data_IF_805218862299
#
_entry.id   IF_805218862299
#
_cell.length_a   1.000
_cell.length_b   1.000
_cell.length_c   1.000
_cell.angle_alpha   90.00
_cell.angle_beta   90.00
_cell.angle_gamma   90.00
#
_symmetry.space_group_name_H-M   'P 1'
#
loop_
_entity.id
_entity.type
_entity.pdbx_description
1 polymer ?
#
# COMPACT_ATOMS: atom_id res chain seq x y z
N UNK A 1 14.58 -37.59 -47.91
CA UNK A 1 15.25 -35.89 -47.93
C UNK A 1 16.21 -36.03 -46.50
N UNK A 2 17.86 -35.92 -46.77
CA UNK A 2 18.44 -35.99 -45.55
C UNK A 2 19.15 -34.72 -45.17
N UNK A 3 18.69 -34.48 -43.75
CA UNK A 3 19.26 -33.24 -43.77
C UNK A 3 20.87 -32.67 -42.70
N UNK A 4 21.51 -32.33 -43.96
CA UNK A 4 23.21 -32.14 -43.01
C UNK A 4 23.00 -30.54 -41.98
N UNK A 5 24.11 -30.64 -40.72
CA UNK A 5 24.15 -29.47 -40.14
C UNK A 5 25.41 -29.18 -40.46
N UNK A 6 25.86 -28.14 -40.74
CA UNK A 6 26.89 -28.19 -40.57
C UNK A 6 27.87 -26.70 -39.29
N UNK A 7 28.60 -27.06 -38.49
CA UNK A 7 29.48 -26.40 -37.77
C UNK A 7 30.65 -25.94 -37.57
N UNK A 8 31.31 -25.25 -37.35
CA UNK A 8 33.42 -25.05 -37.28
C UNK A 8 33.97 -25.97 -37.86
N UNK A 9 33.43 -26.17 -38.95
CA UNK A 9 34.14 -27.12 -40.19
C UNK A 9 33.60 -29.00 -39.86
N UNK A 10 32.60 -28.34 -39.03
CA UNK A 10 31.78 -30.46 -38.66
C UNK A 10 30.58 -30.53 -39.30
N UNK A 11 30.51 -32.02 -39.30
CA UNK A 11 28.88 -31.67 -39.93
C UNK A 11 28.21 -32.76 -39.23
N UNK A 12 27.10 -32.55 -39.35
CA UNK A 12 26.15 -33.61 -38.48
C UNK A 12 25.00 -33.91 -39.40
N UNK A 13 24.95 -35.35 -39.63
CA UNK A 13 24.18 -36.28 -40.44
C UNK A 13 23.42 -37.29 -39.95
N UNK A 14 22.19 -37.16 -40.27
CA UNK A 14 21.20 -38.20 -39.53
C UNK A 14 21.38 -39.24 -40.73
N UNK A 15 22.75 -40.39 -40.66
CA UNK A 15 22.69 -41.69 -41.22
C UNK A 15 23.70 -41.25 -42.20
N UNK A 16 24.86 -41.85 -42.03
CA UNK A 16 25.63 -42.80 -42.90
C UNK A 16 26.73 -42.29 -43.74
N UNK A 17 28.06 -42.47 -43.52
CA UNK A 17 29.47 -42.23 -44.72
C UNK A 17 30.17 -41.05 -44.63
N UNK A 18 31.27 -40.69 -44.18
CA UNK A 18 32.47 -39.90 -44.38
C UNK A 18 32.29 -38.05 -44.61
N UNK A 19 32.94 -37.65 -43.47
CA UNK A 19 34.14 -37.64 -43.20
C UNK A 19 34.41 -36.57 -41.85
N UNK A 20 34.92 -37.01 -40.50
CA UNK A 20 34.89 -36.54 -39.27
C UNK A 20 33.64 -36.00 -38.93
N UNK A 21 32.86 -36.63 -38.81
CA UNK A 21 31.59 -36.56 -38.33
C UNK A 21 31.39 -37.17 -37.64
N UNK A 22 30.30 -36.07 -36.25
CA UNK A 22 29.77 -36.59 -34.96
C UNK A 22 28.46 -37.38 -35.69
N UNK A 23 29.28 -38.79 -35.14
CA UNK A 23 27.44 -40.10 -35.49
C UNK A 23 26.98 -39.52 -34.55
N UNK A 24 25.71 -38.94 -34.02
CA UNK A 24 24.54 -39.33 -33.59
C UNK A 24 24.41 -41.33 -33.10
N UNK A 25 24.61 -41.27 -31.58
CA UNK A 25 24.67 -42.70 -31.49
C UNK A 25 22.93 -43.17 -31.55
N UNK A 26 22.43 -43.91 -32.21
CA UNK A 26 21.22 -44.54 -32.35
C UNK A 26 20.81 -45.35 -31.20
N UNK A 27 19.93 -45.41 -30.76
CA UNK A 27 19.32 -46.83 -29.78
C UNK A 27 18.68 -47.61 -31.01
N UNK A 28 17.52 -46.77 -31.54
CA UNK A 28 16.74 -47.58 -32.17
C UNK A 28 16.17 -46.87 -33.83
N UNK A 29 15.35 -47.29 -34.67
CA UNK A 29 15.41 -46.02 -35.56
C UNK A 29 15.10 -44.93 -35.09
N UNK A 30 15.89 -43.68 -35.83
CA UNK A 30 15.04 -42.10 -35.73
C UNK A 30 14.90 -42.18 -33.68
N UNK A 31 15.48 -42.71 -33.05
CA UNK A 31 15.84 -42.89 -31.46
C UNK A 31 17.19 -42.30 -31.02
N UNK A 32 17.77 -40.98 -30.92
CA UNK A 32 18.84 -41.20 -30.52
C UNK A 32 19.52 -41.39 -28.91
N UNK A 33 20.52 -42.17 -28.92
CA UNK A 33 21.39 -42.76 -27.42
C UNK A 33 21.88 -41.67 -26.59
N UNK A 34 21.51 -41.00 -25.92
CA UNK A 34 21.90 -39.60 -25.26
C UNK A 34 22.79 -40.29 -24.14
N UNK A 35 22.48 -41.45 -23.73
CA UNK A 35 23.28 -42.06 -22.46
C UNK A 35 24.40 -42.00 -23.15
N UNK A 36 24.87 -42.55 -24.54
CA UNK A 36 26.09 -42.54 -25.19
C UNK A 36 27.50 -41.72 -25.57
N UNK A 37 26.68 -40.19 -25.24
CA UNK A 37 27.22 -39.29 -25.48
C UNK A 37 27.10 -38.36 -24.22
N UNK A 38 28.56 -37.01 -24.11
CA UNK A 38 28.97 -36.85 -22.82
C UNK A 38 27.88 -35.39 -22.88
N UNK A 39 28.37 -34.85 -21.97
CA UNK A 39 27.51 -33.40 -21.75
C UNK A 39 27.66 -32.86 -22.85
N UNK A 40 29.54 -32.34 -22.95
CA UNK A 40 30.14 -31.48 -24.10
C UNK A 40 29.25 -31.94 -25.61
N UNK A 41 28.77 -33.17 -25.90
CA UNK A 41 28.23 -33.60 -26.92
C UNK A 41 26.74 -33.03 -27.44
N UNK A 42 26.35 -33.71 -26.20
CA UNK A 42 24.67 -33.25 -25.57
C UNK A 42 24.86 -31.76 -26.50
N UNK A 43 25.17 -30.95 -25.33
CA UNK A 43 25.32 -29.13 -25.51
C UNK A 43 25.47 -28.65 -27.05
N UNK A 44 26.35 -29.28 -27.31
CA UNK A 44 26.74 -29.04 -28.56
C UNK A 44 25.78 -28.93 -29.64
N UNK A 45 25.55 -30.40 -29.78
CA UNK A 45 24.17 -30.85 -30.26
C UNK A 45 23.32 -29.98 -30.50
N UNK A 46 22.75 -29.69 -29.05
CA UNK A 46 21.97 -28.83 -28.72
C UNK A 46 21.32 -27.40 -29.60
N UNK A 47 22.89 -26.79 -29.09
CA UNK A 47 23.02 -25.23 -29.65
C UNK A 47 23.21 -25.39 -31.20
N UNK A 48 23.26 -26.36 -32.05
CA UNK A 48 23.34 -26.92 -33.27
C UNK A 48 22.00 -27.16 -33.53
N UNK A 49 20.81 -27.85 -33.05
CA UNK A 49 19.83 -28.09 -33.24
C UNK A 49 19.12 -26.87 -33.35
N UNK A 50 19.18 -25.84 -32.32
CA UNK A 50 18.56 -24.84 -31.69
C UNK A 50 18.75 -23.59 -32.73
N UNK A 51 19.94 -23.42 -33.25
CA UNK A 51 20.77 -22.33 -34.43
C UNK A 51 20.11 -22.94 -35.73
N UNK A 52 20.00 -23.92 -35.96
CA UNK A 52 19.24 -24.82 -37.31
C UNK A 52 18.10 -24.32 -37.42
N UNK A 53 17.41 -24.67 -36.51
CA UNK A 53 15.53 -24.19 -36.76
C UNK A 53 15.29 -23.22 -35.99
N UNK A 54 16.03 -22.13 -35.87
CA UNK A 54 16.07 -20.92 -35.51
C UNK A 54 15.28 -20.55 -34.11
N UNK A 55 15.47 -21.81 -32.96
CA UNK A 55 14.72 -22.12 -31.90
C UNK A 55 15.32 -21.13 -30.61
N UNK A 56 15.03 -19.59 -30.51
CA UNK A 56 15.22 -18.84 -29.76
C UNK A 56 15.29 -19.13 -27.94
N UNK A 57 13.89 -20.18 -27.55
CA UNK A 57 13.35 -20.43 -26.63
C UNK A 57 13.45 -21.84 -25.91
N UNK A 58 14.10 -21.71 -24.96
CA UNK A 58 13.77 -23.70 -24.11
C UNK A 58 12.24 -23.89 -24.65
N UNK A 59 10.88 -23.20 -24.17
CA UNK A 59 9.77 -23.38 -24.86
C UNK A 59 9.47 -24.18 -25.91
N UNK A 60 10.08 -23.24 -27.10
CA UNK A 60 10.01 -23.76 -28.61
C UNK A 60 10.39 -24.97 -28.93
N UNK A 61 11.34 -25.47 -27.77
CA UNK A 61 12.26 -26.97 -28.21
C UNK A 61 10.96 -27.86 -27.61
N UNK A 62 10.07 -27.43 -26.60
CA UNK A 62 8.73 -28.98 -26.45
C UNK A 62 7.52 -28.67 -26.62
N UNK A 63 6.79 -27.14 -27.57
CA UNK A 63 5.95 -27.07 -28.12
C UNK A 63 6.27 -26.55 -29.64
N UNK A 64 7.56 -25.85 -30.05
CA UNK A 64 7.71 -25.47 -30.96
C UNK A 64 7.04 -26.41 -32.45
N UNK A 65 6.89 -25.94 -33.51
CA UNK A 65 6.73 -26.29 -35.23
C UNK A 65 8.42 -27.42 -35.29
N UNK A 66 9.43 -26.97 -34.35
CA UNK A 66 10.77 -27.82 -34.74
C UNK A 66 10.77 -28.13 -33.36
N UNK A 67 9.93 -28.82 -32.66
CA UNK A 67 9.86 -29.66 -31.08
C UNK A 67 10.50 -30.95 -31.21
N UNK A 68 12.11 -31.62 -30.45
CA UNK A 68 12.70 -32.09 -30.29
C UNK A 68 12.25 -32.60 -28.73
N UNK A 69 11.25 -33.22 -28.44
CA UNK A 69 11.09 -33.69 -26.91
C UNK A 69 12.07 -34.79 -26.48
N UNK A 70 12.56 -35.45 -27.17
CA UNK A 70 14.18 -36.06 -26.45
C UNK A 70 15.27 -35.41 -25.93
N UNK A 71 15.43 -33.96 -27.05
CA UNK A 71 16.20 -33.26 -26.43
C UNK A 71 16.33 -32.04 -25.37
N UNK A 72 15.04 -31.88 -25.13
CA UNK A 72 14.20 -31.25 -24.11
C UNK A 72 14.45 -31.79 -22.74
N UNK A 73 13.88 -33.09 -22.84
CA UNK A 73 13.58 -33.91 -21.94
C UNK A 73 15.70 -34.65 -21.15
N UNK A 74 16.41 -34.34 -21.97
CA UNK A 74 17.55 -34.86 -21.31
C UNK A 74 18.44 -33.40 -21.09
N UNK A 75 18.09 -31.88 -21.45
CA UNK A 75 18.39 -31.04 -21.11
C UNK A 75 17.96 -30.83 -20.22
N UNK A 76 16.40 -30.59 -19.54
CA UNK A 76 15.84 -30.61 -18.08
C UNK A 76 16.17 -31.06 -17.78
N UNK A 77 16.46 -32.55 -17.58
CA UNK A 77 16.65 -33.26 -16.16
C UNK A 77 18.12 -33.13 -15.65
N UNK A 78 18.89 -33.03 -16.96
CA UNK A 78 20.34 -32.54 -16.54
C UNK A 78 20.64 -31.30 -16.21
N UNK A 79 19.70 -29.86 -15.81
CA UNK A 79 19.52 -28.62 -16.07
C UNK A 79 20.69 -27.80 -16.57
N UNK A 80 20.66 -28.59 -18.00
CA UNK A 80 21.57 -27.84 -19.09
C UNK A 80 21.08 -26.80 -20.03
N UNK A 81 19.54 -26.88 -19.61
CA UNK A 81 18.99 -25.74 -20.53
C UNK A 81 19.96 -24.19 -20.08
N UNK A 82 20.41 -23.62 -19.88
CA UNK A 82 21.18 -22.73 -19.79
C UNK A 82 22.24 -22.25 -20.04
N UNK A 83 22.80 -23.31 -20.46
CA UNK A 83 24.14 -23.80 -20.91
C UNK A 83 24.04 -24.14 -22.67
N UNK A 84 22.60 -24.09 -23.48
CA UNK A 84 21.64 -24.10 -24.64
C UNK A 84 21.55 -22.42 -24.83
N UNK A 85 20.33 -22.44 -24.18
CA UNK A 85 20.20 -21.02 -24.37
C UNK A 85 20.82 -19.74 -23.54
N UNK A 86 21.24 -18.51 -24.32
CA UNK A 86 22.22 -18.09 -23.51
C UNK A 86 20.43 -16.93 -23.16
N UNK A 87 20.22 -16.80 -21.90
CA UNK A 87 19.25 -16.20 -21.44
C UNK A 87 19.57 -15.03 -21.75
N UNK A 88 19.08 -13.75 -21.95
CA UNK A 88 19.31 -12.39 -22.08
C UNK A 88 18.62 -12.41 -20.16
N UNK A 89 19.76 -12.10 -19.41
CA UNK A 89 19.45 -12.26 -18.14
C UNK A 89 18.85 -10.73 -17.81
N UNK A 90 19.16 -10.16 -18.57
CA UNK A 90 18.29 -8.76 -18.56
C UNK A 90 17.49 -8.32 -19.83
N UNK A 91 16.49 -7.24 -19.75
CA UNK A 91 15.97 -6.74 -20.80
C UNK A 91 15.54 -5.25 -20.63
N UNK A 92 16.46 -4.41 -21.28
CA UNK A 92 16.34 -2.83 -21.38
C UNK A 92 14.46 -2.92 -21.95
N UNK A 93 14.22 -1.95 -21.57
CA UNK A 93 12.48 -1.10 -21.66
C UNK A 93 12.36 -0.05 -21.34
N UNK A 94 12.21 0.91 -22.93
CA UNK A 94 11.83 2.39 -22.22
C UNK A 94 10.23 2.05 -22.32
N UNK A 95 10.46 3.07 -20.66
CA UNK A 95 8.57 3.44 -20.63
C UNK A 95 8.87 5.30 -20.35
N UNK A 96 8.34 5.73 -21.45
CA UNK A 96 8.30 6.86 -21.52
C UNK A 96 9.66 7.81 -22.02
N UNK A 97 10.15 7.98 -20.98
CA UNK A 97 11.41 8.81 -20.62
C UNK A 97 12.50 8.36 -19.78
N UNK A 98 12.00 7.24 -19.30
CA UNK A 98 13.18 6.51 -18.42
C UNK A 98 13.02 4.77 -19.51
N UNK A 99 14.49 4.67 -18.96
CA UNK A 99 15.50 3.54 -19.36
C UNK A 99 15.42 2.46 -18.26
N UNK A 100 15.15 1.38 -18.17
CA UNK A 100 14.88 0.26 -17.18
C UNK A 100 15.56 -1.19 -17.70
N UNK A 101 16.30 -1.95 -16.93
CA UNK A 101 17.35 -2.98 -16.88
C UNK A 101 16.33 -3.83 -16.12
N UNK A 102 15.16 -4.70 -16.82
CA UNK A 102 14.75 -5.20 -16.57
C UNK A 102 15.27 -7.30 -16.10
N UNK A 103 15.48 -7.41 -14.96
CA UNK A 103 15.67 -9.05 -14.91
C UNK A 103 14.52 -9.94 -15.66
N UNK A 104 14.99 -10.89 -15.91
CA UNK A 104 14.24 -11.97 -16.80
C UNK A 104 14.22 -13.21 -16.25
N UNK A 105 13.56 -13.90 -16.06
CA UNK A 105 13.64 -15.14 -15.44
C UNK A 105 13.83 -16.25 -16.46
N UNK A 106 14.55 -17.42 -16.38
CA UNK A 106 15.15 -18.89 -17.13
C UNK A 106 13.87 -18.95 -18.39
N UNK A 107 12.43 -18.21 -18.64
CA UNK A 107 11.51 -18.37 -19.77
C UNK A 107 11.45 -16.96 -20.41
N UNK A 108 12.76 -15.96 -19.96
CA UNK A 108 12.44 -14.78 -20.47
C UNK A 108 11.04 -13.69 -20.20
N UNK A 109 10.27 -14.19 -18.88
CA UNK A 109 9.43 -13.14 -18.10
C UNK A 109 10.27 -12.13 -17.66
N UNK A 110 9.38 -11.36 -16.63
CA UNK A 110 10.16 -10.41 -15.80
C UNK A 110 10.42 -10.73 -14.69
N UNK A 111 11.40 -11.09 -14.49
CA UNK A 111 11.92 -11.79 -12.48
C UNK A 111 11.61 -10.74 -11.23
N UNK A 112 10.21 -10.83 -10.93
CA UNK A 112 10.38 -9.79 -10.09
C UNK A 112 10.80 -10.19 -8.81
N UNK A 113 10.84 -11.55 -8.81
CA UNK A 113 12.30 -11.75 -7.23
C UNK A 113 13.43 -11.19 -7.35
N UNK A 114 14.20 -11.10 -8.53
CA UNK A 114 15.50 -10.67 -8.95
C UNK A 114 15.31 -8.72 -8.20
N UNK A 115 13.95 -8.46 -8.42
CA UNK A 115 14.26 -6.76 -8.38
C UNK A 115 13.91 -6.55 -6.88
N UNK A 116 14.80 -5.19 -6.56
CA UNK A 116 14.58 -4.54 -5.28
C UNK A 116 13.30 -4.07 -5.04
N UNK A 117 12.41 -3.79 -3.69
CA UNK A 117 11.56 -3.16 -3.46
C UNK A 117 11.14 -1.83 -4.35
N UNK A 118 12.56 -1.01 -4.50
CA UNK A 118 12.42 0.16 -5.12
C UNK A 118 12.36 0.08 -6.69
N UNK A 119 12.89 -0.98 -7.19
CA UNK A 119 13.02 -0.94 -8.44
C UNK A 119 11.46 -1.61 -9.08
N UNK A 120 11.15 -2.01 -8.57
CA UNK A 120 9.77 -2.71 -8.74
C UNK A 120 8.65 -1.32 -8.41
N UNK A 121 8.72 -0.62 -7.81
CA UNK A 121 7.86 0.56 -7.60
C UNK A 121 7.88 1.44 -8.68
N UNK A 122 9.17 1.52 -9.07
CA UNK A 122 9.71 2.54 -9.87
C UNK A 122 9.37 2.27 -11.01
N UNK A 123 9.47 0.76 -11.73
CA UNK A 123 8.89 0.30 -13.40
C UNK A 123 7.79 0.40 -12.93
N UNK A 124 6.75 -0.03 -12.69
CA UNK A 124 5.52 0.17 -12.34
C UNK A 124 4.77 1.67 -12.13
N UNK A 125 5.33 1.94 -11.32
CA UNK A 125 4.92 3.80 -11.89
C UNK A 125 5.08 4.18 -12.75
N UNK A 126 6.35 4.02 -13.78
CA UNK A 126 6.32 4.26 -15.02
C UNK A 126 5.78 3.61 -16.21
N UNK A 127 5.31 2.36 -15.90
CA UNK A 127 4.22 1.56 -16.40
C UNK A 127 2.98 1.80 -16.42
N UNK A 128 2.64 2.52 -15.03
CA UNK A 128 0.85 3.22 -14.92
C UNK A 128 0.91 4.57 -15.78
N UNK A 129 1.74 5.06 -16.02
CA UNK A 129 2.30 6.50 -16.52
C UNK A 129 2.12 6.52 -17.74
N UNK A 130 2.77 5.61 -18.29
CA UNK A 130 3.07 5.09 -19.74
C UNK A 130 1.59 4.94 -20.26
N UNK A 131 0.82 4.11 -19.69
CA UNK A 131 -0.49 3.39 -20.51
C UNK A 131 -1.98 3.76 -19.80
N UNK A 132 -1.29 5.69 -18.77
CA UNK A 132 -2.41 5.82 -18.34
C UNK A 132 -3.64 5.39 -17.26
N UNK A 133 -2.95 4.20 -16.42
CA UNK A 133 -3.66 3.55 -15.71
C UNK A 133 -3.40 4.19 -14.04
N UNK A 134 -4.76 4.70 -13.85
CA UNK A 134 -4.66 5.90 -12.48
C UNK A 134 -4.92 4.54 -11.35
N UNK A 135 -5.55 3.41 -10.82
CA UNK A 135 -6.03 2.60 -10.48
C UNK A 135 -5.54 1.11 -10.41
N UNK A 136 -5.93 0.06 -9.36
CA UNK A 136 -5.67 -1.12 -9.38
C UNK A 136 -6.49 -1.69 -9.95
N UNK A 137 -7.93 -1.60 -10.02
CA UNK A 137 -8.72 -2.22 -11.17
C UNK A 137 -8.67 -1.75 -12.64
N UNK A 138 -8.02 -1.02 -13.00
CA UNK A 138 -7.75 -1.08 -14.56
C UNK A 138 -6.00 -1.54 -15.04
N UNK A 139 -5.14 -2.06 -13.43
CA UNK A 139 -4.36 -2.39 -13.93
C UNK A 139 -4.51 -4.31 -13.90
N UNK A 140 -5.95 -4.24 -13.34
CA UNK A 140 -6.22 -5.82 -13.78
C UNK A 140 -6.81 -6.52 -14.43
N UNK A 141 -7.89 -5.16 -14.52
CA UNK A 141 -8.85 -5.67 -15.69
C UNK A 141 -9.16 -4.66 -17.09
N UNK A 142 -8.35 -3.43 -17.28
CA UNK A 142 -8.23 -2.68 -18.14
C UNK A 142 -8.01 -2.64 -19.64
N UNK A 143 -7.71 -1.73 -20.40
CA UNK A 143 -7.39 -1.70 -21.60
C UNK A 143 -6.00 -2.68 -21.72
N UNK A 144 -5.29 -1.67 -20.77
CA UNK A 144 -3.94 -1.97 -20.63
C UNK A 144 -3.57 -2.98 -19.52
N UNK A 145 -4.14 -3.91 -19.36
CA UNK A 145 -4.21 -4.87 -17.82
C UNK A 145 -2.62 -5.58 -18.12
N UNK A 146 -2.07 -5.79 -17.01
CA UNK A 146 -1.60 -6.34 -16.29
C UNK A 146 -1.46 -7.19 -14.89
N UNK A 147 -2.64 -8.46 -15.42
CA UNK A 147 -2.78 -8.85 -14.09
C UNK A 147 -1.54 -9.66 -13.11
N UNK A 148 -1.09 -10.30 -13.70
CA UNK A 148 0.97 -10.86 -13.23
C UNK A 148 1.23 -9.55 -12.67
N UNK A 149 1.25 -8.35 -12.83
CA UNK A 149 1.55 -7.26 -12.18
C UNK A 149 0.97 -6.83 -11.11
N UNK A 150 -0.15 -7.03 -11.03
CA UNK A 150 -1.33 -6.41 -10.18
C UNK A 150 -1.33 -7.98 -9.03
N UNK A 151 -1.27 -8.92 -9.47
CA UNK A 151 -1.04 -9.82 -8.74
C UNK A 151 0.49 -9.66 -7.74
N UNK A 152 1.52 -9.62 -8.04
CA UNK A 152 2.78 -9.15 -7.45
C UNK A 152 2.56 -7.76 -6.27
N UNK A 153 2.19 -6.94 -6.41
CA UNK A 153 1.53 -5.53 -6.07
C UNK A 153 0.97 -6.08 -4.45
N UNK A 154 -0.14 -7.33 -5.03
CA UNK A 154 -0.53 -7.93 -3.96
C UNK A 154 0.01 -8.55 -2.73
N UNK A 155 1.02 -9.60 -3.48
CA UNK A 155 1.95 -10.53 -2.86
C UNK A 155 3.24 -9.77 -2.00
N UNK A 156 3.83 -8.46 -2.44
CA UNK A 156 4.94 -7.69 -1.76
C UNK A 156 4.33 -6.85 -0.95
N UNK A 157 2.72 -6.86 -0.94
CA UNK A 157 1.92 -5.72 -0.05
C UNK A 157 2.45 -3.89 -0.95
N UNK A 158 2.65 -3.75 -1.93
CA UNK A 158 3.18 -2.56 -3.02
C UNK A 158 1.54 -1.78 -3.07
N UNK A 159 0.50 -2.41 -3.13
CA UNK A 159 -0.49 -1.74 -3.66
C UNK A 159 -0.69 -0.45 -3.67
N UNK A 160 -0.33 0.23 -2.50
CA UNK A 160 -0.58 1.23 -1.54
C UNK A 160 0.50 2.61 -1.61
N UNK A 161 1.74 1.59 -2.12
CA UNK A 161 2.94 2.61 -2.74
C UNK A 161 2.90 3.20 -4.17
N UNK A 162 1.96 2.89 -4.64
CA UNK A 162 1.52 3.16 -6.24
C UNK A 162 0.52 3.36 -6.92
N UNK A 163 -0.86 3.25 -6.05
CA UNK A 163 -2.15 3.31 -6.08
C UNK A 163 -2.44 4.10 -5.12
N UNK A 164 -2.85 5.93 -5.06
CA UNK A 164 -3.36 6.31 -4.25
C UNK A 164 -5.04 5.39 -4.33
N UNK A 165 -4.95 4.69 -3.04
CA UNK A 165 -6.66 4.41 -2.99
C UNK A 165 -7.78 5.71 -2.52
N UNK A 166 -8.70 5.92 -3.61
CA UNK A 166 -9.76 7.00 -2.77
C UNK A 166 -11.10 6.55 -2.68
N UNK A 167 -12.05 6.71 -1.46
CA UNK A 167 -12.94 6.29 -1.33
C UNK A 167 -13.80 7.55 -1.28
N UNK A 168 -14.91 8.09 -2.20
CA UNK A 168 -15.67 8.83 -2.04
C UNK A 168 -16.67 8.77 -0.87
N UNK A 169 -16.46 9.20 0.14
CA UNK A 169 -17.60 9.38 1.06
C UNK A 169 -18.86 10.24 1.00
N UNK A 170 -20.16 10.24 1.12
CA UNK A 170 -20.50 11.49 1.32
C UNK A 170 -21.31 11.37 2.64
N UNK A 171 -20.81 12.65 3.07
CA UNK A 171 -21.47 13.35 4.57
C UNK A 171 -22.18 14.64 4.64
N UNK A 172 -23.44 14.57 5.31
CA UNK A 172 -24.47 15.15 4.99
C UNK A 172 -25.08 15.87 3.69
N UNK A 173 -24.99 15.43 2.67
CA UNK A 173 -25.33 15.69 0.98
C UNK A 173 -23.51 15.95 0.13
N UNK A 174 -22.02 16.73 1.13
CA UNK A 174 -21.63 16.77 0.61
C UNK A 174 -20.56 15.76 0.07
N UNK A 175 -19.95 15.78 -0.62
CA UNK A 175 -18.73 14.65 -1.18
C UNK A 175 -17.56 14.58 -0.90
N UNK A 176 -16.82 13.68 0.13
CA UNK A 176 -15.41 13.58 0.57
C UNK A 176 -14.70 12.73 -0.20
N UNK A 177 -13.58 13.02 -0.74
CA UNK A 177 -12.42 11.99 -1.31
C UNK A 177 -11.55 12.02 -0.42
N UNK A 178 -11.35 10.44 -0.07
CA UNK A 178 -10.83 10.10 1.59
C UNK A 178 -9.47 9.20 1.00
N UNK A 179 -8.63 9.64 1.16
CA UNK A 179 -7.04 8.63 0.84
C UNK A 179 -7.19 7.50 1.63
N UNK A 180 -7.15 6.12 1.09
CA UNK A 180 -6.37 4.80 1.73
C UNK A 180 -5.36 4.28 1.58
N UNK A 181 -5.09 4.33 2.77
CA UNK A 181 -3.47 3.30 2.96
C UNK A 181 -3.59 1.65 2.99
N UNK A 182 -4.56 1.20 3.13
CA UNK A 182 -5.15 0.13 3.06
C UNK A 182 -7.01 -0.47 2.75
N UNK A 183 -7.41 -1.31 2.68
CA UNK A 183 -8.39 -1.59 2.11
C UNK A 183 -9.32 -1.00 3.59
N UNK A 184 -10.28 -0.20 3.26
CA UNK A 184 -10.87 0.38 4.59
C UNK A 184 -10.13 1.13 5.69
N UNK A 185 -8.79 1.75 5.31
CA UNK A 185 -7.81 2.24 6.46
C UNK A 185 -7.41 3.42 5.66
N UNK A 186 -8.05 4.63 6.53
CA UNK A 186 -7.65 5.85 5.92
C UNK A 186 -6.55 6.49 5.88
N UNK A 187 -5.82 6.91 5.12
CA UNK A 187 -4.57 7.31 5.19
C UNK A 187 -4.46 8.74 5.62
N UNK A 188 -4.46 8.92 7.30
CA UNK A 188 -4.76 9.91 7.54
C UNK A 188 -3.19 11.03 7.17
N UNK A 189 -2.43 10.94 7.13
CA UNK A 189 -1.21 11.35 6.59
C UNK A 189 -1.10 11.62 5.40
N UNK A 190 -2.10 11.33 4.35
CA UNK A 190 -1.84 12.24 2.79
C UNK A 190 -2.88 13.00 3.02
N UNK A 191 -3.76 13.51 3.50
CA UNK A 191 -4.53 14.56 4.27
C UNK A 191 -3.77 15.75 4.44
N UNK A 192 -3.88 17.01 3.93
CA UNK A 192 -4.19 18.17 4.44
C UNK A 192 -4.68 18.50 6.20
N UNK A 193 -4.23 19.47 6.97
CA UNK A 193 -4.81 19.59 8.10
C UNK A 193 -6.44 20.56 7.84
N UNK A 194 -6.63 21.45 6.92
CA UNK A 194 -7.86 21.64 6.47
C UNK A 194 -9.19 20.62 6.03
N UNK A 195 -8.31 20.00 5.21
CA UNK A 195 -9.24 18.56 4.31
C UNK A 195 -9.39 17.71 5.68
N UNK A 196 -8.65 17.39 6.76
CA UNK A 196 -8.82 16.78 7.74
C UNK A 196 -9.64 17.29 8.84
N UNK A 197 -9.83 18.78 8.80
CA UNK A 197 -11.06 19.60 10.06
C UNK A 197 -12.09 19.61 8.76
N UNK A 198 -12.13 19.71 7.88
CA UNK A 198 -13.43 19.43 7.03
C UNK A 198 -14.38 18.64 7.40
N UNK A 199 -13.54 17.12 6.46
CA UNK A 199 -13.74 16.53 7.14
C UNK A 199 -14.52 15.53 8.61
N UNK A 200 -13.94 16.38 9.63
CA UNK A 200 -13.88 15.44 10.87
C UNK A 200 -15.32 16.69 11.38
N UNK A 201 -15.40 18.01 10.95
CA UNK A 201 -16.30 18.97 11.14
C UNK A 201 -18.39 18.14 10.21
N UNK A 202 -17.94 17.94 9.05
CA UNK A 202 -18.50 17.09 8.48
C UNK A 202 -19.17 15.64 8.92
N UNK A 203 -18.37 14.72 9.43
CA UNK A 203 -18.72 13.91 10.56
C UNK A 203 -18.92 13.61 11.41
N UNK A 204 -18.53 14.58 12.13
CA UNK A 204 -19.54 14.84 13.33
C UNK A 204 -20.51 15.44 13.54
N UNK A 205 -20.66 16.11 12.62
CA UNK A 205 -22.73 16.54 12.00
C UNK A 205 -23.46 15.88 11.52
N UNK A 206 -22.95 14.78 10.48
CA UNK A 206 -23.31 13.61 10.14
C UNK A 206 -24.06 13.04 11.41
N UNK A 207 -22.75 12.49 11.89
CA UNK A 207 -23.47 11.33 13.26
C UNK A 207 -23.39 11.92 14.36
N UNK A 208 -23.85 13.53 14.15
CA UNK A 208 -24.50 14.05 15.65
C UNK A 208 -23.33 14.18 16.98
N UNK A 209 -21.92 13.87 16.95
CA UNK A 209 -20.89 13.96 17.61
C UNK A 209 -20.54 15.01 18.12
N UNK A 210 -21.16 15.72 19.45
CA UNK A 210 -21.04 16.55 20.57
C UNK A 210 -19.59 17.19 20.85
N UNK A 211 -18.50 16.02 20.95
CA UNK A 211 -17.15 16.37 21.82
C UNK A 211 -16.21 14.80 21.38
N UNK A 212 -14.81 15.66 21.85
CA UNK A 212 -13.68 14.77 21.06
C UNK A 212 -13.72 13.65 22.09
N UNK A 213 -14.18 13.44 22.96
CA UNK A 213 -14.53 12.45 23.68
C UNK A 213 -15.38 11.04 23.31
N UNK A 214 -16.94 11.57 22.63
CA UNK A 214 -17.38 10.92 21.73
C UNK A 214 -16.78 10.15 20.67
N UNK A 215 -16.07 10.68 20.09
CA UNK A 215 -14.76 10.84 18.93
C UNK A 215 -14.45 9.37 18.83
N UNK A 216 -13.46 9.09 19.82
CA UNK A 216 -12.89 8.30 21.18
C UNK A 216 -13.30 7.34 21.63
N UNK A 217 -14.99 7.28 21.77
CA UNK A 217 -15.55 6.64 22.95
C UNK A 217 -15.89 4.79 21.65
N UNK A 218 -15.21 4.20 22.23
CA UNK A 218 -15.56 2.91 21.70
C UNK A 218 -17.03 2.15 21.16
N UNK A 219 -18.39 2.99 22.24
CA UNK A 219 -19.42 2.26 22.41
C UNK A 219 -20.64 2.96 21.07
N UNK A 220 -20.14 4.03 20.18
CA UNK A 220 -20.22 4.28 19.50
C UNK A 220 -20.17 4.54 17.78
N UNK A 221 -20.74 5.08 16.67
CA UNK A 221 -20.30 5.13 15.21
C UNK A 221 -18.72 5.50 15.43
N UNK A 222 -18.11 5.02 15.12
CA UNK A 222 -16.32 5.43 16.12
C UNK A 222 -15.29 5.62 14.58
N UNK A 223 -14.69 6.77 14.69
CA UNK A 223 -13.48 7.02 14.11
C UNK A 223 -12.27 7.52 14.69
N UNK A 224 -11.74 6.32 15.51
CA UNK A 224 -10.47 6.43 16.32
C UNK A 224 -9.43 6.58 15.96
N UNK A 225 -9.45 6.57 14.18
CA UNK A 225 -7.99 7.21 13.26
C UNK A 225 -8.36 8.73 13.02
N UNK A 226 -9.47 9.22 12.82
CA UNK A 226 -9.53 10.43 12.76
C UNK A 226 -9.52 11.48 14.45
N UNK A 227 -10.11 10.52 15.50
CA UNK A 227 -9.57 11.39 16.52
C UNK A 227 -7.89 10.92 17.00
N UNK A 228 -7.05 10.28 16.14
CA UNK A 228 -5.96 10.19 16.54
C UNK A 228 -4.79 11.14 15.95
N UNK A 229 -5.44 11.45 14.63
CA UNK A 229 -4.89 12.33 13.64
C UNK A 229 -4.82 14.26 14.03
N UNK A 230 -6.09 13.80 14.61
CA UNK A 230 -6.91 15.34 15.08
C UNK A 230 -5.65 15.64 16.09
N UNK A 231 -5.74 14.83 16.95
CA UNK A 231 -4.93 14.76 18.41
C UNK A 231 -3.39 15.01 18.21
N UNK A 232 -2.48 14.03 17.27
CA UNK A 232 -1.31 14.19 16.96
C UNK A 232 -0.90 15.57 16.49
N UNK A 233 -2.04 16.21 15.25
CA UNK A 233 -1.78 17.38 14.73
C UNK A 233 -1.88 18.49 15.82
N UNK A 234 -3.00 18.76 16.85
CA UNK A 234 -3.42 19.55 18.02
C UNK A 234 -4.61 19.99 17.35
N UNK A 235 -5.36 19.42 15.95
CA UNK A 235 -6.54 20.15 15.68
C UNK A 235 -7.84 19.55 16.59
N UNK A 236 -8.08 19.21 17.60
CA UNK A 236 -8.80 18.97 18.25
C UNK A 236 -9.68 19.80 18.67
N UNK A 237 -9.02 21.56 18.87
CA UNK A 237 -9.63 22.51 19.02
C UNK A 237 -10.52 23.78 18.07
N UNK A 238 -9.51 22.80 16.67
CA UNK A 238 -10.36 23.38 15.70
C UNK A 238 -11.85 22.90 14.88
N UNK A 239 -12.05 21.64 15.41
CA UNK A 239 -12.82 20.96 14.94
C UNK A 239 -14.03 20.94 16.29
N UNK A 240 -13.97 20.82 17.42
CA UNK A 240 -14.73 21.00 19.12
C UNK A 240 -13.91 22.27 19.33
N UNK A 241 -14.70 23.46 19.19
CA UNK A 241 -14.41 24.67 19.27
C UNK A 241 -15.10 24.57 21.25
N UNK A 242 -13.66 24.76 21.83
CA UNK A 242 -13.72 24.77 23.29
C UNK A 242 -14.13 25.95 23.80
N UNK A 243 -15.39 25.90 24.42
CA UNK A 243 -15.93 27.03 24.86
C UNK A 243 -15.55 27.80 25.88
N UNK A 244 -14.85 29.00 25.30
CA UNK A 244 -13.93 29.92 26.15
C UNK A 244 -14.14 30.06 27.62
N UNK A 245 -15.82 30.43 27.82
CA UNK A 245 -16.31 31.02 28.91
C UNK A 245 -17.45 29.76 29.05
N UNK A 246 -17.59 30.06 30.27
CA UNK A 246 -18.95 29.27 30.76
C UNK A 246 -19.90 29.88 31.57
N UNK A 247 -21.51 30.19 31.25
CA UNK A 247 -22.00 30.58 32.05
C UNK A 247 -23.09 30.27 33.07
N UNK A 248 -23.28 30.54 33.78
CA UNK A 248 -24.39 30.11 35.07
C UNK A 248 -25.36 31.54 35.26
N UNK A 249 -26.69 30.78 34.87
CA UNK A 249 -27.68 31.58 35.34
C UNK A 249 -28.28 31.67 36.74
N UNK A 250 -27.83 32.25 37.98
CA UNK A 250 -28.30 32.09 38.75
C UNK A 250 -28.82 33.36 39.37
N UNK A 251 -29.75 33.20 40.10
CA UNK A 251 -30.40 34.51 40.77
C UNK A 251 -30.92 35.47 39.78
N UNK A 252 -31.67 34.94 38.81
CA UNK A 252 -31.63 35.91 37.77
C UNK A 252 -30.25 36.82 37.17
N UNK A 253 -29.74 36.58 37.25
CA UNK A 253 -28.30 36.95 36.90
C UNK A 253 -27.56 36.45 36.31
N UNK A 254 -26.66 36.04 34.69
CA UNK A 254 -25.85 35.18 34.03
C UNK A 254 -24.71 35.87 34.13
N UNK A 255 -23.46 34.56 35.39
CA UNK A 255 -22.39 34.99 34.89
C UNK A 255 -22.06 33.90 34.34
N UNK A 256 -20.43 35.06 33.87
CA UNK A 256 -20.21 34.63 32.50
C UNK A 256 -18.05 34.26 33.31
N UNK A 257 -17.97 33.06 33.30
CA UNK A 257 -16.43 32.76 33.69
C UNK A 257 -15.62 32.20 32.49
N UNK A 258 -14.32 32.82 32.64
CA UNK A 258 -13.46 31.95 31.97
C UNK A 258 -12.90 30.41 32.41
N UNK A 259 -12.93 29.83 31.20
CA UNK A 259 -12.31 28.40 31.71
C UNK A 259 -11.00 28.28 31.06
N UNK A 260 -10.06 27.19 32.19
CA UNK A 260 -9.19 26.39 31.68
C UNK A 260 -9.15 25.58 30.71
N UNK A 261 -8.27 25.08 30.06
CA UNK A 261 -8.03 23.79 29.30
C UNK A 261 -8.79 22.39 29.76
N UNK A 262 -8.70 22.41 31.21
CA UNK A 262 -9.62 21.39 31.58
C UNK A 262 -11.12 21.27 31.82
N UNK A 263 -11.76 22.67 31.39
CA UNK A 263 -13.03 23.21 31.53
C UNK A 263 -13.66 23.45 32.80
N UNK A 264 -12.47 23.80 33.56
CA UNK A 264 -13.13 24.28 35.13
C UNK A 264 -13.07 25.98 35.06
N UNK A 265 -13.47 26.40 35.78
CA UNK A 265 -13.47 27.87 35.95
C UNK A 265 -12.04 28.24 36.53
N UNK A 266 -11.25 29.33 35.56
CA UNK A 266 -10.29 29.80 36.16
C UNK A 266 -10.80 31.03 37.39
N UNK A 267 -10.67 30.63 38.47
CA UNK A 267 -10.74 30.90 39.50
C UNK A 267 -9.74 32.08 39.84
N UNK A 268 -8.61 32.45 39.20
CA UNK A 268 -7.65 33.55 39.29
C UNK A 268 -8.15 34.55 38.45
N UNK A 269 -9.01 34.58 37.41
CA UNK A 269 -9.42 35.71 37.04
C UNK A 269 -10.61 36.54 37.34
N UNK A 270 -11.04 35.54 38.16
CA UNK A 270 -12.17 35.95 38.91
C UNK A 270 -12.25 37.33 39.94
N UNK A 271 -12.42 38.24 39.85
CA UNK A 271 -12.29 39.45 40.64
C UNK A 271 -12.77 39.27 42.35
N UNK A 272 -12.71 39.51 43.70
CA UNK A 272 -12.78 39.05 44.66
C UNK A 272 -14.66 39.57 44.95
N UNK A 273 -14.59 40.42 44.57
CA UNK A 273 -16.00 41.03 44.87
C UNK A 273 -16.90 40.24 43.72
N UNK A 274 -16.61 39.71 42.54
CA UNK A 274 -17.44 39.28 41.76
C UNK A 274 -17.58 37.69 42.16
N UNK A 275 -16.66 37.07 42.67
CA UNK A 275 -16.80 35.75 43.15
C UNK A 275 -17.83 36.29 44.53
N UNK A 276 -17.84 37.03 45.38
CA UNK A 276 -18.52 36.95 46.31
C UNK A 276 -20.08 37.36 46.09
N UNK A 277 -20.25 38.15 45.08
CA UNK A 277 -22.06 38.34 44.66
C UNK A 277 -22.13 37.32 43.83
N UNK A 278 -21.61 36.11 42.88
CA UNK A 278 -21.27 34.94 42.35
C UNK A 278 -22.21 33.66 43.34
N UNK A 279 -21.21 33.72 44.58
CA UNK A 279 -20.78 32.81 45.34
C UNK A 279 -22.52 32.99 46.15
N UNK A 280 -22.79 34.47 46.82
CA UNK A 280 -23.98 34.42 47.58
C UNK A 280 -25.21 34.54 46.50
N UNK A 281 -25.18 34.17 45.36
CA UNK A 281 -26.68 34.80 44.42
C UNK A 281 -26.26 32.66 44.66
N UNK A 282 -25.63 32.10 43.98
CA UNK A 282 -25.05 30.48 44.09
C UNK A 282 -25.98 30.14 45.49
N UNK A 283 -25.28 30.52 46.58
CA UNK A 283 -26.15 30.06 47.85
C UNK A 283 -27.52 30.18 47.47
N UNK A 284 -27.97 31.33 47.59
CA UNK A 284 -29.45 31.93 47.84
C UNK A 284 -30.16 30.98 46.46
N UNK A 285 -29.93 30.81 44.95
CA UNK A 285 -30.88 30.21 44.15
C UNK A 285 -30.67 28.82 44.70
N UNK A 286 -29.79 28.02 44.81
CA UNK A 286 -29.58 26.45 45.42
C UNK A 286 -30.01 26.23 46.72
N UNK A 287 -30.22 27.03 47.82
CA UNK A 287 -30.70 27.22 48.95
C UNK A 287 -29.81 26.61 49.82
N UNK A 288 -28.47 27.02 49.63
CA UNK A 288 -26.92 26.37 50.34
C UNK A 288 -26.77 27.26 51.61
N UNK A 289 -27.07 26.31 52.93
CA UNK A 289 -26.91 27.17 54.45
C UNK A 289 -25.72 26.98 54.95
N UNK A 290 -25.53 25.90 54.41
CA UNK A 290 -24.08 25.26 55.43
C UNK A 290 -22.20 24.94 54.13
N UNK A 291 -21.58 24.79 54.59
CA UNK A 291 -19.79 24.79 53.87
C UNK A 291 -19.97 23.88 53.86
N UNK A 292 -20.38 22.76 53.65
CA UNK A 292 -20.68 21.43 53.38
C UNK A 292 -21.87 21.59 52.47
N UNK A 293 -22.44 21.85 52.37
CA UNK A 293 -23.39 21.54 51.49
C UNK A 293 -22.62 22.50 50.31
N UNK A 294 -21.94 23.71 50.32
CA UNK A 294 -21.69 24.30 48.95
C UNK A 294 -20.33 23.67 48.43
N UNK A 295 -19.35 22.85 49.48
CA UNK A 295 -18.28 21.61 48.51
C UNK A 295 -19.31 20.44 47.96
N UNK A 296 -20.37 19.78 48.26
CA UNK A 296 -21.05 18.88 47.66
C UNK A 296 -21.58 19.44 46.34
N UNK A 297 -21.66 20.60 46.61
CA UNK A 297 -22.74 20.76 45.13
C UNK A 297 -21.74 21.86 44.25
N UNK A 298 -20.52 22.50 44.91
CA UNK A 298 -19.76 23.09 44.50
C UNK A 298 -18.30 23.35 44.86
N UNK A 299 -17.42 22.06 44.84
CA UNK A 299 -16.23 22.06 45.28
C UNK A 299 -15.21 23.17 45.19
N UNK A 300 -15.25 23.24 44.07
CA UNK A 300 -14.41 24.79 43.21
C UNK A 300 -14.88 26.01 44.00
N UNK A 301 -16.21 26.62 43.65
CA UNK A 301 -16.47 27.66 44.77
C UNK A 301 -16.15 27.67 45.85
N UNK A 302 -16.74 26.45 46.65
CA UNK A 302 -16.41 26.51 48.38
C UNK A 302 -14.31 26.95 48.74
N UNK A 303 -13.80 26.24 47.57
CA UNK A 303 -12.50 26.24 47.83
C UNK A 303 -11.70 27.47 47.82
N UNK A 304 -12.36 28.34 46.30
CA UNK A 304 -11.40 29.71 46.62
C UNK A 304 -12.13 30.78 47.36
N UNK A 305 -13.55 30.31 47.95
CA UNK A 305 -14.16 31.30 49.23
C UNK A 305 -13.43 31.04 50.58
N UNK A 306 -12.78 30.04 50.76
CA UNK A 306 -11.90 30.07 51.58
C UNK A 306 -9.92 30.46 51.36
N UNK A 307 -9.91 30.43 50.38
CA UNK A 307 -8.63 31.18 49.78
C UNK A 307 -8.74 32.76 50.17
N UNK A 308 -9.81 33.05 49.99
CA UNK A 308 -9.80 34.37 49.71
C UNK A 308 -10.02 34.83 51.38
N UNK A 309 -10.51 34.35 52.31
CA UNK A 309 -10.82 34.46 53.67
C UNK A 309 -9.94 34.21 54.38
N UNK A 310 -8.63 33.54 53.92
CA UNK A 310 -7.89 33.33 54.82
C UNK A 310 -6.58 34.41 54.37
#
# INVERSE_FOLDING_TARGET
>A
MFEIIKIDGKLFRHEVLCTKEFFLPMKRKNQIHWAAMSEAEIILYAKAYCQHHEIKRQRHLANGKNKHDGLYNILYKSKWMRQVFIVDETKPVRLGEDDFIIPLDGGGRVSWKSMSRQEKIDYIIAYCKEFNITNSTQLQKGPNKNPGMHSRLLDDKLMTDIFDRERLETLCGEPFLIPLCAIDKVAWEKMSEDEIIEYAKAYCKHHKIKGSGALSNHKTKRNTGMYKALMDRTLLDRVFSRPKTKSYPVNGTTYTFQIRKNRQIDWKLVTKKRLEKFGRDYCIEYGIKTRTQLKNKNAGLCNQKRRQSA
#
